data_IF_402151902994
#
_entry.id   IF_402151902994
#
_cell.length_a   1.000
_cell.length_b   1.000
_cell.length_c   1.000
_cell.angle_alpha   90.00
_cell.angle_beta   90.00
_cell.angle_gamma   90.00
#
_symmetry.space_group_name_H-M   'P 1'
#
loop_
_entity.id
_entity.type
_entity.pdbx_description
1 polymer ?
#
# COMPACT_ATOMS: atom_id res chain seq x y z
N UNK A 1 7.24 -8.34 -6.31
CA UNK A 1 5.21 -8.09 -5.66
C UNK A 1 5.01 -6.66 -6.57
N UNK A 2 3.72 -6.52 -7.12
CA UNK A 2 2.99 -5.12 -7.36
C UNK A 2 1.73 -5.64 -6.78
N UNK A 3 1.33 -4.36 -6.02
CA UNK A 3 0.20 -4.48 -5.28
C UNK A 3 -0.88 -3.37 -5.21
N UNK A 4 -1.74 -3.23 -5.76
CA UNK A 4 -2.96 -2.56 -6.53
C UNK A 4 -3.88 -2.35 -5.27
N UNK A 5 -3.72 -1.23 -4.66
CA UNK A 5 -4.76 -0.68 -3.70
C UNK A 5 -5.65 0.21 -3.71
N UNK A 6 -7.39 -0.23 -4.09
CA UNK A 6 -8.09 0.63 -4.44
C UNK A 6 -9.46 -0.40 -4.94
N UNK A 7 -10.26 0.63 -4.60
CA UNK A 7 -11.79 0.33 -4.16
C UNK A 7 -12.80 -0.08 -5.63
N UNK A 8 -12.00 0.44 -6.60
CA UNK A 8 -12.61 1.14 -8.31
C UNK A 8 -11.78 0.81 -9.05
N UNK A 9 -10.89 1.45 -9.13
CA UNK A 9 -10.28 0.99 -10.18
C UNK A 9 -9.44 0.03 -10.33
N UNK A 10 -9.72 -0.56 -11.25
CA UNK A 10 -8.78 -1.88 -11.92
C UNK A 10 -7.07 -1.45 -12.15
N UNK A 11 -6.43 -2.51 -11.56
CA UNK A 11 -5.13 -2.22 -11.54
C UNK A 11 -4.50 -2.49 -13.16
N UNK A 12 -3.69 -1.33 -13.61
CA UNK A 12 -2.89 -1.43 -14.99
C UNK A 12 -2.71 -2.45 -15.88
N UNK A 13 -2.44 -3.65 -15.17
CA UNK A 13 -2.01 -4.70 -16.11
C UNK A 13 -2.38 -5.62 -15.05
N UNK A 14 -2.33 -7.49 -15.44
CA UNK A 14 -2.59 -8.80 -15.01
C UNK A 14 -1.03 -8.78 -13.52
N UNK A 15 -0.28 -8.19 -14.25
CA UNK A 15 1.07 -8.36 -13.49
C UNK A 15 0.88 -7.87 -11.69
N UNK A 16 -0.23 -7.16 -11.29
CA UNK A 16 -0.61 -6.43 -9.92
C UNK A 16 -1.84 -7.38 -9.30
N UNK A 17 -1.07 -7.96 -8.58
CA UNK A 17 -2.42 -8.14 -7.42
C UNK A 17 -3.59 -7.03 -6.93
N UNK A 18 -4.52 -7.85 -6.84
CA UNK A 18 -5.39 -6.47 -6.40
C UNK A 18 -6.20 -6.82 -5.18
N UNK A 19 -5.76 -5.36 -4.20
CA UNK A 19 -6.59 -5.42 -2.76
C UNK A 19 -7.10 -4.34 -2.86
N UNK A 20 -8.94 -4.68 -2.77
CA UNK A 20 -9.74 -3.74 -2.29
C UNK A 20 -9.98 -3.49 -1.35
N UNK A 21 -9.62 -3.84 -0.03
CA UNK A 21 -9.59 -3.44 1.55
C UNK A 21 -8.17 -3.35 1.75
N UNK A 22 -8.03 -2.85 3.25
CA UNK A 22 -7.01 -2.48 3.94
C UNK A 22 -6.76 -3.99 4.21
N UNK A 23 -7.66 -4.72 4.90
CA UNK A 23 -7.24 -6.46 5.55
C UNK A 23 -6.59 -7.09 4.12
N UNK A 24 -7.26 -6.64 3.27
CA UNK A 24 -6.89 -8.06 1.95
C UNK A 24 -5.74 -7.69 1.25
N UNK A 25 -4.69 -5.92 1.62
CA UNK A 25 -3.64 -5.59 1.34
C UNK A 25 -2.52 -6.16 2.61
N UNK A 26 -2.83 -5.65 3.50
CA UNK A 26 -2.20 -5.95 4.81
C UNK A 26 -2.10 -8.31 4.59
N UNK A 27 -3.07 -8.81 4.01
CA UNK A 27 -2.94 -10.52 4.33
C UNK A 27 -1.93 -10.14 2.79
N UNK A 28 -2.15 -9.69 1.95
CA UNK A 28 -1.14 -10.28 0.27
C UNK A 28 0.17 -9.26 0.81
N UNK A 29 0.56 -8.72 1.83
CA UNK A 29 1.71 -8.15 2.40
C UNK A 29 2.25 -9.57 3.30
N UNK A 30 1.29 -10.01 3.65
CA UNK A 30 2.09 -11.10 5.10
C UNK A 30 2.36 -12.27 4.24
N UNK A 31 1.48 -12.58 3.43
CA UNK A 31 1.56 -13.81 2.30
C UNK A 31 2.64 -13.81 1.42
N UNK A 32 3.57 -12.52 1.12
CA UNK A 32 4.35 -12.74 0.73
C UNK A 32 5.82 -12.88 1.42
N UNK A 33 6.58 -14.06 0.72
CA UNK A 33 7.52 -14.45 1.74
C UNK A 33 8.76 -13.80 0.99
N UNK A 34 9.66 -12.53 1.18
CA UNK A 34 11.05 -11.98 1.31
C UNK A 34 12.32 -13.06 1.44
N UNK A 35 11.93 -13.73 2.31
CA UNK A 35 13.46 -14.64 3.10
C UNK A 35 14.07 -15.51 1.77
N UNK A 36 13.24 -15.83 0.50
CA UNK A 36 13.88 -16.12 -0.63
C UNK A 36 13.94 -15.54 -1.96
N UNK A 37 13.86 -14.09 -2.18
CA UNK A 37 13.30 -13.10 -2.63
C UNK A 37 14.49 -12.05 -2.20
N UNK A 38 15.36 -11.33 -3.35
CA UNK A 38 15.65 -9.75 -3.00
C UNK A 38 14.27 -8.86 -3.60
N UNK A 39 13.45 -9.14 -4.15
CA UNK A 39 12.26 -8.69 -5.01
C UNK A 39 11.59 -7.41 -4.17
N UNK A 40 11.60 -6.65 -5.18
CA UNK A 40 11.10 -5.69 -4.08
C UNK A 40 9.16 -5.35 -4.53
N UNK A 41 9.09 -4.57 -3.49
CA UNK A 41 7.10 -5.22 -2.73
C UNK A 41 6.93 -3.31 -3.80
N UNK A 42 6.43 -3.14 -4.73
CA UNK A 42 5.74 -1.90 -5.52
C UNK A 42 4.63 -1.79 -5.08
N UNK A 43 3.77 -1.19 -4.21
CA UNK A 43 2.37 -1.01 -3.82
C UNK A 43 1.92 0.52 -4.06
N UNK A 44 1.22 0.82 -5.13
CA UNK A 44 0.49 1.67 -5.53
C UNK A 44 -0.96 1.90 -4.81
N UNK A 45 -1.43 2.76 -4.07
CA UNK A 45 -2.32 3.32 -2.94
C UNK A 45 -2.99 4.21 -3.44
N UNK A 46 -4.52 4.02 -3.70
CA UNK A 46 -5.71 4.86 -3.50
C UNK A 46 -5.94 5.40 -1.61
N UNK A 47 -6.54 6.54 -1.39
CA UNK A 47 -6.84 6.54 -0.31
C UNK A 47 -7.72 6.49 0.30
N UNK A 48 -8.82 6.34 -0.04
CA UNK A 48 -10.46 6.21 0.29
C UNK A 48 -11.24 4.97 -0.26
N UNK A 49 -11.63 4.22 0.95
CA UNK A 49 -11.57 2.81 0.81
C UNK A 49 -12.95 2.81 0.06
N UNK A 50 -13.59 3.41 0.16
CA UNK A 50 -15.30 3.75 0.19
C UNK A 50 -16.18 2.49 0.74
N UNK A 51 -16.81 1.40 0.14
CA UNK A 51 -17.63 0.57 0.46
C UNK A 51 -16.95 -0.91 1.38
N UNK A 52 -15.32 -0.34 1.14
CA UNK A 52 -14.50 -1.62 1.46
C UNK A 52 -14.35 -1.08 2.99
N UNK A 53 -14.00 0.56 3.37
CA UNK A 53 -13.83 0.89 4.47
C UNK A 53 -14.25 -0.02 5.68
N UNK A 54 -15.20 -0.62 5.40
CA UNK A 54 -15.54 -1.49 6.92
C UNK A 54 -14.36 -2.43 7.21
N UNK A 55 -13.70 -3.11 6.20
CA UNK A 55 -13.01 -3.91 6.09
C UNK A 55 -10.92 -3.22 6.20
N UNK A 56 -10.99 -2.73 7.52
CA UNK A 56 -9.85 -1.77 7.69
C UNK A 56 -9.93 -0.22 7.43
N UNK A 57 -10.56 0.00 7.32
CA UNK A 57 -10.62 1.52 7.53
C UNK A 57 -9.61 2.37 5.58
N UNK A 58 -9.23 3.18 5.78
CA UNK A 58 -8.95 3.67 4.74
C UNK A 58 -7.96 3.69 4.38
N UNK A 59 -7.42 3.45 3.07
CA UNK A 59 -5.96 2.88 2.99
C UNK A 59 -4.53 3.50 3.57
N UNK A 60 -4.39 5.08 4.03
CA UNK A 60 -3.75 4.94 4.66
C UNK A 60 -3.44 3.73 6.48
N UNK A 61 -4.11 3.19 6.36
CA UNK A 61 -4.00 2.14 7.43
C UNK A 61 -3.09 1.10 6.96
N UNK A 62 -3.42 1.10 5.88
CA UNK A 62 -1.86 0.38 5.34
C UNK A 62 -0.47 0.39 5.69
N UNK A 63 -0.12 1.97 5.39
CA UNK A 63 1.33 2.56 6.03
C UNK A 63 1.17 2.48 7.49
N UNK A 64 0.12 2.90 8.05
CA UNK A 64 0.20 2.72 9.67
C UNK A 64 0.69 1.17 10.41
N UNK A 65 0.00 0.06 9.50
CA UNK A 65 0.51 -0.91 9.77
C UNK A 65 1.72 -1.55 9.99
N UNK A 66 2.39 -1.14 8.56
CA UNK A 66 3.54 -1.34 7.99
C UNK A 66 4.70 -0.77 9.17
N UNK A 67 3.97 0.68 9.72
CA UNK A 67 4.64 1.46 11.07
C UNK A 67 4.72 0.37 11.77
N UNK A 68 3.70 0.18 12.65
CA UNK A 68 2.97 -0.74 13.37
C UNK A 68 4.63 -1.61 13.81
N UNK A 69 4.65 -2.64 12.63
CA UNK A 69 5.27 -3.94 12.37
C UNK A 69 6.30 -3.75 12.18
N UNK A 70 7.12 -2.44 12.54
CA UNK A 70 8.59 -2.43 12.91
C UNK A 70 8.94 -3.01 11.44
N UNK A 71 8.26 -2.48 10.31
CA UNK A 71 9.02 -2.79 9.17
C UNK A 71 9.86 -1.70 8.39
N UNK A 72 11.57 -2.03 8.30
CA UNK A 72 12.06 -0.54 7.79
C UNK A 72 12.03 -0.99 6.47
N UNK A 73 13.02 0.57 5.63
CA UNK A 73 13.14 0.28 4.68
C UNK A 73 14.00 -1.15 3.85
N UNK A 74 13.22 -1.92 3.54
CA UNK A 74 14.14 -3.24 2.80
C UNK A 74 13.63 -3.49 1.09
N UNK A 75 13.14 -2.56 0.19
CA UNK A 75 12.61 -2.69 -0.71
C UNK A 75 11.14 -2.49 -1.21
N UNK A 76 11.06 -1.61 -0.31
CA UNK A 76 8.86 -1.03 -0.26
C UNK A 76 9.50 0.36 -1.14
N UNK A 77 9.02 0.49 -2.19
CA UNK A 77 8.32 1.36 -2.51
C UNK A 77 6.78 1.38 -2.82
N UNK A 78 6.36 2.94 -2.93
CA UNK A 78 5.05 3.26 -2.75
C UNK A 78 5.03 4.62 -4.02
N UNK A 79 3.30 4.15 -4.58
CA UNK A 79 3.15 5.34 -5.63
C UNK A 79 1.69 5.27 -5.13
N UNK A 80 1.42 6.68 -5.16
CA UNK A 80 0.24 7.19 -4.70
C UNK A 80 -1.10 7.38 -5.59
N UNK A 81 -1.99 7.02 -6.08
CA UNK A 81 -2.88 7.55 -6.93
C UNK A 81 -4.04 8.13 -7.15
N UNK A 82 -3.90 8.86 -5.50
CA UNK A 82 -5.10 9.08 -5.41
C UNK A 82 -5.64 10.69 -5.76
N UNK A 83 -6.98 10.86 -5.75
CA UNK A 83 -6.91 12.20 -5.96
C UNK A 83 -7.26 13.07 -4.90
N UNK A 84 -7.12 12.55 -3.86
CA UNK A 84 -7.56 13.11 -2.05
C UNK A 84 -6.25 13.77 -2.14
N UNK A 85 -5.91 15.04 -1.86
CA UNK A 85 -4.26 16.13 -1.76
C UNK A 85 -4.47 16.06 -0.27
N UNK A 86 -5.12 15.65 0.63
CA UNK A 86 -5.44 16.00 2.19
C UNK A 86 -4.40 14.57 2.28
N UNK A 87 -5.37 13.65 1.98
CA UNK A 87 -4.88 12.02 2.14
C UNK A 87 -3.59 11.80 1.63
N UNK A 88 -3.41 12.07 0.70
CA UNK A 88 -1.83 12.03 -0.61
C UNK A 88 -1.17 12.71 0.39
N UNK A 89 -1.19 13.64 0.94
CA UNK A 89 -0.23 14.69 2.16
C UNK A 89 0.01 13.46 2.99
N UNK A 90 -0.77 13.31 3.75
CA UNK A 90 -0.58 12.35 4.74
C UNK A 90 0.47 11.20 4.62
N UNK A 91 -0.67 10.69 3.67
CA UNK A 91 0.57 8.95 3.39
C UNK A 91 1.62 9.59 2.83
N UNK A 92 2.29 10.83 2.17
CA UNK A 92 3.54 11.12 1.70
C UNK A 92 4.34 11.27 3.49
N UNK A 93 3.94 11.98 4.02
CA UNK A 93 4.14 12.18 5.11
C UNK A 93 5.33 10.66 6.15
N UNK A 94 4.32 9.62 6.43
CA UNK A 94 4.20 8.23 7.03
C UNK A 94 5.61 7.37 6.22
N UNK A 95 5.07 7.59 4.54
CA UNK A 95 6.53 6.74 3.67
C UNK A 95 7.93 7.82 3.93
N UNK A 96 7.67 9.18 4.36
CA UNK A 96 8.77 9.79 4.22
C UNK A 96 9.41 9.66 5.63
N UNK A 97 8.64 9.62 6.84
CA UNK A 97 9.34 9.04 7.78
C UNK A 97 9.82 8.22 8.55
N UNK A 98 9.20 6.89 7.42
CA UNK A 98 9.80 5.72 7.97
C UNK A 98 11.12 5.52 7.32
N UNK A 99 11.22 6.31 6.18
CA UNK A 99 13.00 5.75 4.90
C UNK A 99 11.98 5.10 3.40
N UNK A 100 10.84 4.66 3.26
CA UNK A 100 10.35 3.95 2.19
C UNK A 100 10.61 4.98 0.69
N UNK A 101 10.48 4.35 -0.31
CA UNK A 101 10.78 4.87 -1.58
C UNK A 101 9.13 5.58 -1.71
N UNK A 102 9.14 6.74 -2.03
CA UNK A 102 7.65 7.39 -3.45
C UNK A 102 8.29 7.42 -4.27
N UNK A 103 7.78 6.92 -4.98
CA UNK A 103 7.69 6.56 -6.60
C UNK A 103 6.20 7.53 -7.16
N UNK A 104 6.76 8.06 -8.25
CA UNK A 104 5.63 9.48 -8.68
C UNK A 104 5.36 8.94 -9.94
#
# INVERSE_FOLDING_TARGET
MKLWVDDIRTPPSDEWLWARSVNQAITAIKCYDRSFTSDIIYISLDHDAGDFGADGGDYIRVLDWLEQAGIVDTGYFFHLHTQNPVGRENMERIIRKNGWRLVR
#
